data_IF_696376892042
#
_entry.id   IF_696376892042
#
_cell.length_a   1.000
_cell.length_b   1.000
_cell.length_c   1.000
_cell.angle_alpha   90.00
_cell.angle_beta   90.00
_cell.angle_gamma   90.00
#
_symmetry.space_group_name_H-M   'P 1'
#
loop_
_entity.id
_entity.type
_entity.pdbx_description
1 polymer ?
#
# COMPACT_ATOMS: atom_id res chain seq x y z
N UNK A 1 -14.88 -7.63 -0.44
CA UNK A 1 -14.24 -8.77 -0.62
C UNK A 1 -14.06 -8.37 1.52
N UNK A 2 -14.35 -9.20 1.99
CA UNK A 2 -14.67 -9.23 3.62
C UNK A 2 -13.04 -9.84 4.37
N UNK A 3 -12.65 -9.29 5.49
CA UNK A 3 -11.77 -9.92 6.42
C UNK A 3 -11.98 -11.14 6.59
N UNK A 4 -10.84 -11.91 6.69
CA UNK A 4 -10.51 -13.65 6.47
C UNK A 4 -9.45 -14.00 7.93
N UNK A 5 -10.02 -13.90 9.08
CA UNK A 5 -9.42 -14.08 10.01
C UNK A 5 -8.39 -15.29 9.92
N UNK A 6 -6.80 -15.62 9.72
CA UNK A 6 -6.32 -17.44 9.81
C UNK A 6 -5.50 -17.36 10.82
N UNK A 7 -5.94 -17.85 11.95
CA UNK A 7 -4.90 -18.40 12.91
C UNK A 7 -5.23 -20.11 13.98
N UNK A 8 -4.28 -20.45 13.87
CA UNK A 8 -4.24 -21.03 14.91
C UNK A 8 -4.66 -21.35 15.92
N UNK A 9 -4.57 -20.28 16.30
CA UNK A 9 -5.08 -19.73 17.74
C UNK A 9 -6.69 -19.44 18.11
N UNK A 10 -6.73 -19.60 18.58
CA UNK A 10 -7.94 -18.86 19.41
C UNK A 10 -8.17 -18.26 20.60
N UNK A 11 -8.72 -16.91 20.78
CA UNK A 11 -9.27 -15.88 22.03
C UNK A 11 -9.43 -17.01 23.06
N UNK A 12 -8.79 -16.54 23.95
CA UNK A 12 -8.56 -17.65 25.55
C UNK A 12 -8.78 -16.39 26.77
N UNK A 13 -8.83 -16.26 27.86
CA UNK A 13 -8.55 -15.85 28.91
C UNK A 13 -9.63 -14.18 28.27
N UNK A 14 -9.42 -13.32 29.36
CA UNK A 14 -10.00 -12.28 28.78
C UNK A 14 -10.39 -11.74 27.61
N UNK A 15 -9.84 -12.61 26.53
CA UNK A 15 -9.51 -11.94 25.38
C UNK A 15 -11.03 -12.00 24.54
N UNK A 16 -11.91 -12.54 24.86
CA UNK A 16 -13.10 -13.04 24.36
C UNK A 16 -14.14 -11.26 24.60
N UNK A 17 -14.16 -11.34 25.93
CA UNK A 17 -14.64 -10.20 26.30
C UNK A 17 -13.92 -8.94 26.09
N UNK A 18 -12.92 -8.86 25.79
CA UNK A 18 -12.22 -7.57 25.62
C UNK A 18 -12.82 -7.64 23.78
N UNK A 19 -12.67 -8.72 23.34
CA UNK A 19 -13.29 -8.23 21.91
C UNK A 19 -14.57 -7.96 21.34
N UNK A 20 -15.45 -8.61 22.36
CA UNK A 20 -17.08 -8.59 22.29
C UNK A 20 -17.29 -7.29 22.40
N UNK A 21 -16.44 -6.44 23.80
CA UNK A 21 -17.04 -4.87 24.38
C UNK A 21 -16.07 -3.90 23.21
N UNK A 22 -15.10 -4.18 22.70
CA UNK A 22 -14.29 -3.19 21.85
C UNK A 22 -15.06 -3.21 20.54
N UNK A 23 -16.23 -4.56 20.18
CA UNK A 23 -17.05 -4.24 18.69
C UNK A 23 -18.16 -3.42 19.10
N UNK A 24 -18.43 -4.35 20.35
CA UNK A 24 -20.00 -3.20 20.86
C UNK A 24 -19.82 -1.89 21.26
N UNK A 25 -18.26 -1.49 21.35
CA UNK A 25 -18.49 -0.30 21.70
C UNK A 25 -18.41 0.72 20.05
N UNK A 26 -17.29 0.37 19.28
CA UNK A 26 -17.47 0.76 18.13
C UNK A 26 -19.19 0.64 17.26
N UNK A 27 -20.08 0.12 17.49
CA UNK A 27 -21.19 -0.55 16.97
C UNK A 27 -22.51 0.70 17.36
N UNK A 28 -21.76 1.06 18.62
CA UNK A 28 -22.42 2.05 19.70
C UNK A 28 -22.09 3.30 19.43
N UNK A 29 -21.15 3.39 18.44
CA UNK A 29 -20.52 4.48 17.72
C UNK A 29 -19.28 5.74 18.74
N UNK A 30 -18.84 4.45 19.62
CA UNK A 30 -17.70 5.07 20.71
C UNK A 30 -16.91 5.64 19.82
N UNK A 31 -16.23 6.89 19.97
CA UNK A 31 -15.07 7.47 19.38
C UNK A 31 -13.39 7.16 19.93
N UNK A 32 -13.45 6.88 21.12
CA UNK A 32 -12.60 6.18 21.61
C UNK A 32 -12.11 5.25 22.99
N UNK A 33 -11.92 3.94 22.71
CA UNK A 33 -11.50 3.09 23.26
C UNK A 33 -10.26 2.63 23.75
N UNK A 34 -10.10 2.19 24.76
CA UNK A 34 -8.44 1.77 25.30
C UNK A 34 -8.44 0.21 25.61
N UNK A 35 -7.36 -0.37 25.28
CA UNK A 35 -7.12 -2.03 25.39
C UNK A 35 -6.03 -2.07 25.63
N UNK A 36 -6.35 -2.15 27.36
CA UNK A 36 -5.26 -2.34 28.37
C UNK A 36 -4.46 -4.19 28.54
N UNK A 37 -3.23 -4.39 28.43
CA UNK A 37 -2.91 -5.05 28.62
C UNK A 37 -1.43 -5.82 28.59
N UNK A 38 -0.89 -6.38 29.30
CA UNK A 38 0.39 -6.09 29.41
C UNK A 38 1.50 -6.97 28.49
N UNK A 39 2.45 -6.58 28.34
CA UNK A 39 3.54 -6.84 27.07
C UNK A 39 3.27 -9.26 26.96
N UNK A 40 3.19 -9.38 25.77
CA UNK A 40 2.58 -10.81 25.55
C UNK A 40 1.37 -11.56 25.67
N UNK A 41 0.59 -10.89 26.21
CA UNK A 41 -0.95 -10.76 26.34
C UNK A 41 -1.87 -10.64 25.48
N UNK A 42 -1.10 -11.11 23.74
CA UNK A 42 -1.82 -11.43 22.61
C UNK A 42 -2.81 -10.05 21.82
N UNK A 43 -2.42 -8.58 22.12
CA UNK A 43 -3.11 -7.51 22.24
C UNK A 43 -3.45 -7.20 20.57
N UNK A 44 -2.44 -7.92 20.12
CA UNK A 44 -2.10 -7.58 18.21
C UNK A 44 -3.19 -8.60 17.94
N UNK A 45 -3.29 -9.90 18.02
CA UNK A 45 -4.27 -11.10 18.09
C UNK A 45 -5.75 -10.64 18.67
N UNK A 46 -5.72 -10.02 19.85
CA UNK A 46 -7.46 -9.43 20.25
C UNK A 46 -7.22 -8.35 18.80
N UNK A 47 -6.90 -7.53 18.62
CA UNK A 47 -7.18 -6.45 17.31
C UNK A 47 -7.48 -7.11 16.17
N UNK A 48 -6.83 -8.11 15.39
CA UNK A 48 -6.98 -8.62 14.65
C UNK A 48 -8.75 -9.40 14.82
N UNK A 49 -8.95 -10.34 15.56
CA UNK A 49 -10.18 -10.17 15.84
C UNK A 49 -11.16 -9.45 15.89
N UNK A 50 -11.12 -8.06 16.43
CA UNK A 50 -11.95 -7.27 16.51
C UNK A 50 -12.15 -6.28 14.73
N UNK A 51 -10.78 -6.57 14.28
CA UNK A 51 -10.82 -5.91 12.82
C UNK A 51 -11.76 -6.95 11.92
N UNK A 52 -11.57 -8.29 12.22
CA UNK A 52 -12.16 -9.19 11.32
C UNK A 52 -13.74 -9.07 11.75
N UNK A 53 -13.95 -9.25 12.84
CA UNK A 53 -15.92 -8.84 13.35
C UNK A 53 -16.51 -7.51 13.04
N UNK A 54 -15.80 -6.07 12.57
CA UNK A 54 -15.77 -5.16 12.34
C UNK A 54 -15.77 -4.98 10.85
N UNK A 55 -14.92 -6.06 9.81
CA UNK A 55 -15.10 -5.87 8.49
C UNK A 55 -15.14 -4.39 7.78
N UNK A 56 -14.27 -3.76 8.50
CA UNK A 56 -13.62 -2.40 8.03
C UNK A 56 -12.04 -2.25 7.80
N UNK A 57 -11.99 -1.30 6.54
CA UNK A 57 -10.75 -0.81 6.39
C UNK A 57 -10.18 0.08 7.74
N UNK A 58 -9.09 -0.03 8.06
CA UNK A 58 -8.23 -0.34 9.74
C UNK A 58 -6.89 0.50 9.07
N UNK A 59 -6.53 1.80 9.99
CA UNK A 59 -5.02 2.42 10.04
C UNK A 59 -4.68 1.68 11.36
N UNK A 60 -4.00 0.97 11.41
CA UNK A 60 -2.72 0.62 12.69
C UNK A 60 -2.06 2.10 12.51
N UNK A 61 -1.91 2.67 13.52
CA UNK A 61 -0.37 3.85 13.85
C UNK A 61 0.39 3.21 15.02
N UNK A 62 1.50 2.99 14.40
CA UNK A 62 2.84 2.61 14.85
C UNK A 62 3.66 4.19 15.39
N UNK A 63 4.09 4.04 16.47
CA UNK A 63 4.84 5.23 16.89
C UNK A 63 6.44 5.29 16.00
N UNK A 64 7.10 4.24 16.07
CA UNK A 64 8.39 4.21 14.53
C UNK A 64 8.24 3.24 13.60
N UNK A 65 8.97 2.82 12.88
CA UNK A 65 9.22 2.20 11.61
C UNK A 65 9.30 0.28 11.79
N UNK A 66 10.22 0.65 12.74
CA UNK A 66 10.22 -0.55 13.89
C UNK A 66 9.43 -1.67 14.10
N UNK A 67 8.55 -0.79 14.95
CA UNK A 67 6.95 -1.44 15.59
C UNK A 67 6.10 -1.61 14.58
N UNK A 68 6.21 -0.56 13.62
CA UNK A 68 5.29 -1.06 12.06
C UNK A 68 5.49 -2.03 11.35
N UNK A 69 6.95 -2.31 11.22
CA UNK A 69 7.05 -3.28 10.82
C UNK A 69 6.89 -4.58 10.91
N UNK A 70 7.18 -4.85 12.53
CA UNK A 70 6.72 -6.18 13.38
C UNK A 70 5.35 -6.18 13.14
N UNK A 71 4.64 -5.21 13.25
CA UNK A 71 2.63 -5.02 13.29
C UNK A 71 2.47 -5.23 12.11
N UNK A 72 2.95 -4.88 11.00
CA UNK A 72 2.72 -5.30 9.38
C UNK A 72 2.85 -6.94 9.35
N UNK A 73 4.11 -7.41 9.62
CA UNK A 73 4.52 -9.01 9.67
C UNK A 73 3.15 -9.62 10.61
N UNK A 74 2.35 -9.70 11.73
CA UNK A 74 1.95 -10.42 12.24
C UNK A 74 0.48 -9.84 11.80
N UNK A 75 0.05 -8.80 11.09
CA UNK A 75 -1.05 -8.59 10.48
C UNK A 75 -0.96 -9.47 8.92
N UNK A 76 0.02 -9.48 9.05
CA UNK A 76 -0.16 -10.55 7.33
C UNK A 76 -0.10 -11.66 7.68
N UNK A 77 0.14 -12.36 8.63
CA UNK A 77 0.46 -13.66 9.27
C UNK A 77 -1.15 -13.77 9.54
N UNK A 78 -1.95 -13.08 9.85
CA UNK A 78 -3.25 -13.45 10.70
C UNK A 78 -4.41 -12.80 9.27
N UNK A 79 -3.86 -12.34 8.53
CA UNK A 79 -5.07 -11.88 7.35
C UNK A 79 -3.88 -12.11 5.37
N UNK A 80 -3.39 -13.46 5.48
CA UNK A 80 -2.84 -13.78 4.01
C UNK A 80 -3.31 -13.50 2.86
N UNK A 81 -4.93 -13.54 2.72
CA UNK A 81 -5.37 -13.11 1.96
C UNK A 81 -6.11 -12.01 1.31
N UNK A 82 -6.00 -10.92 2.58
CA UNK A 82 -6.54 -9.40 2.55
C UNK A 82 -5.31 -8.89 2.67
N UNK A 83 -5.71 -7.72 2.28
CA UNK A 83 -4.11 -6.14 1.74
C UNK A 83 -3.93 -5.80 3.11
N UNK A 84 -2.97 -6.11 3.27
CA UNK A 84 -1.75 -5.72 4.88
C UNK A 84 -0.77 -4.77 4.01
N UNK A 85 -0.64 -3.84 4.36
CA UNK A 85 0.23 -2.69 3.36
C UNK A 85 0.97 -1.58 4.43
N UNK A 86 2.36 -1.44 4.13
CA UNK A 86 3.17 -1.10 5.00
C UNK A 86 3.02 0.03 4.89
N UNK A 87 3.44 1.28 5.12
CA UNK A 87 3.46 3.01 5.22
C UNK A 87 3.89 4.12 6.04
N UNK A 88 5.33 3.68 6.05
CA UNK A 88 6.11 4.80 6.39
C UNK A 88 7.29 5.49 5.48
N UNK A 89 7.72 6.45 6.21
CA UNK A 89 8.61 6.97 5.36
C UNK A 89 9.48 7.29 4.25
N UNK A 90 9.84 8.00 3.32
CA UNK A 90 10.87 7.34 2.85
C UNK A 90 12.30 7.45 2.64
N UNK A 91 12.88 8.79 3.82
CA UNK A 91 13.85 8.34 3.92
C UNK A 91 14.54 7.27 5.02
N UNK A 92 15.19 6.44 4.61
CA UNK A 92 16.09 5.66 5.86
C UNK A 92 17.33 6.36 6.24
N UNK A 93 17.91 7.41 5.45
CA UNK A 93 19.25 8.07 6.33
C UNK A 93 18.49 9.83 5.71
N UNK A 94 19.18 10.11 7.19
CA UNK A 94 19.35 12.12 7.03
C UNK A 94 20.49 12.42 7.63
N UNK A 95 21.07 12.74 6.69
CA UNK A 95 22.42 13.73 7.23
C UNK A 95 22.24 14.53 7.09
N UNK A 96 21.87 15.48 8.03
CA UNK A 96 22.25 17.35 8.21
C UNK A 96 23.70 17.23 7.59
N UNK A 97 23.13 19.08 7.49
CA UNK A 97 24.64 19.67 6.96
C UNK A 97 25.44 19.90 7.83
N UNK A 98 26.37 19.99 7.88
CA UNK A 98 27.10 20.10 9.13
C UNK A 98 28.32 20.79 8.40
N UNK A 99 29.37 21.48 9.37
CA UNK A 99 30.57 22.07 9.15
C UNK A 99 31.44 21.69 9.93
N UNK A 100 32.61 21.27 9.56
CA UNK A 100 34.04 20.66 10.90
C UNK A 100 34.57 21.88 10.10
N UNK A 101 34.93 22.78 11.53
CA UNK A 101 35.61 23.92 11.01
C UNK A 101 37.26 23.45 11.47
N UNK A 102 37.76 22.15 12.39
CA UNK A 102 38.82 21.78 12.50
C UNK A 102 39.42 21.29 10.95
N UNK A 103 38.96 20.74 10.22
CA UNK A 103 39.27 20.56 8.61
C UNK A 103 38.29 20.84 7.68
N UNK A 104 37.92 21.98 7.55
CA UNK A 104 37.59 23.46 6.96
C UNK A 104 36.43 22.26 5.57
N UNK A 105 35.74 21.11 6.39
CA UNK A 105 34.92 20.33 5.87
C UNK A 105 33.64 20.76 5.47
N UNK A 106 32.98 20.84 4.43
CA UNK A 106 31.55 20.84 4.84
C UNK A 106 31.15 19.49 4.17
N UNK A 107 29.81 19.41 5.03
CA UNK A 107 29.28 17.87 4.95
C UNK A 107 27.90 18.52 4.34
N UNK A 108 27.63 18.02 3.09
CA UNK A 108 26.69 18.09 2.37
C UNK A 108 25.31 17.67 2.94
N UNK A 109 23.83 18.01 3.14
CA UNK A 109 22.41 17.53 3.20
C UNK A 109 22.66 16.21 2.20
N UNK A 110 22.46 14.88 3.01
CA UNK A 110 22.69 13.89 2.32
C UNK A 110 20.99 12.99 2.45
N UNK A 111 20.08 12.55 1.59
CA UNK A 111 18.62 12.03 1.83
C UNK A 111 18.38 10.81 0.55
N UNK A 112 18.82 9.68 0.66
CA UNK A 112 18.15 8.81 -0.41
C UNK A 112 16.70 8.63 -0.21
N UNK A 113 16.21 8.71 -1.32
CA UNK A 113 14.57 7.83 -1.07
C UNK A 113 15.02 6.29 -1.58
N UNK A 114 14.39 5.84 -0.83
CA UNK A 114 14.41 3.76 -0.55
C UNK A 114 13.26 4.05 -1.78
N UNK A 115 13.48 2.95 -2.97
CA UNK A 115 12.72 2.50 -3.65
C UNK A 115 11.47 1.35 -3.48
N UNK A 116 12.13 0.59 -2.45
CA UNK A 116 11.13 -0.16 -1.80
C UNK A 116 10.23 0.41 -1.22
N UNK A 117 10.69 1.37 -0.21
CA UNK A 117 9.67 1.68 0.44
C UNK A 117 8.49 2.81 -0.38
N UNK A 118 9.19 3.25 -1.42
CA UNK A 118 8.43 3.91 -2.83
C UNK A 118 7.39 2.86 -3.07
N UNK A 119 7.36 1.80 -3.16
CA UNK A 119 7.02 0.60 -3.75
C UNK A 119 5.92 0.61 -2.60
N UNK A 120 5.83 0.23 -1.62
CA UNK A 120 5.20 0.29 -0.76
C UNK A 120 4.15 1.12 -0.72
N UNK A 121 4.51 2.17 -0.25
CA UNK A 121 3.84 3.45 -0.20
C UNK A 121 2.96 3.73 -1.75
N UNK A 122 3.21 3.07 -2.55
CA UNK A 122 2.23 3.05 -3.69
C UNK A 122 0.91 1.67 -3.86
N UNK A 123 1.72 0.79 -3.16
CA UNK A 123 0.77 -0.56 -3.01
C UNK A 123 -0.18 0.04 -2.31
N UNK A 124 0.38 0.82 -0.82
CA UNK A 124 -0.91 0.90 0.32
C UNK A 124 -1.58 1.95 -0.34
N UNK A 125 -1.43 2.91 -1.42
CA UNK A 125 -2.21 3.84 -1.91
C UNK A 125 -3.54 3.29 -2.78
N UNK A 126 -2.76 2.19 -3.34
CA UNK A 126 -3.62 1.59 -4.75
C UNK A 126 -4.61 0.68 -3.68
N UNK A 127 -3.90 -0.04 -2.81
CA UNK A 127 -5.16 -1.06 -2.48
C UNK A 127 -6.47 -0.32 -1.58
N UNK A 128 -6.02 0.86 -0.65
CA UNK A 128 -6.81 1.66 -0.17
C UNK A 128 -7.92 2.40 -1.70
N UNK A 129 -7.69 2.34 -2.40
CA UNK A 129 -8.39 2.99 -3.42
C UNK A 129 -9.54 1.73 -4.00
N UNK A 130 -8.71 0.52 -4.11
CA UNK A 130 -9.36 -0.72 -5.36
C UNK A 130 -10.29 -1.37 -4.12
N UNK A 131 -9.98 -1.31 -2.58
CA UNK A 131 -10.13 -2.41 -1.64
C UNK A 131 -10.81 -2.26 -0.41
N UNK A 132 -12.19 -2.85 0.18
CA UNK A 132 -12.67 -2.29 1.65
C UNK A 132 -11.70 -3.52 2.21
N UNK A 133 -10.90 -4.45 1.83
CA UNK A 133 -10.49 -5.20 3.06
C UNK A 133 -9.12 -5.35 3.38
N UNK A 134 -8.49 -3.89 3.59
CA UNK A 134 -6.94 -2.77 3.77
C UNK A 134 -6.77 -2.60 5.05
N UNK A 135 -5.86 -3.07 5.60
CA UNK A 135 -5.19 -2.87 7.04
C UNK A 135 -4.06 -2.11 6.40
N UNK A 136 -3.90 -0.76 6.47
CA UNK A 136 -2.32 0.09 6.54
C UNK A 136 -1.61 -0.07 7.92
N UNK A 137 -0.61 -0.25 8.20
CA UNK A 137 0.08 -0.53 9.10
C UNK A 137 1.39 0.63 8.69
N UNK A 138 1.52 2.06 9.73
CA UNK A 138 2.11 2.82 9.37
C UNK A 138 2.30 3.30 10.52
N UNK A 139 3.56 4.45 10.36
CA UNK A 139 4.48 5.39 11.20
C UNK A 139 3.74 6.80 11.21
N UNK A 140 4.40 7.45 12.08
CA UNK A 140 3.56 8.90 12.39
C UNK A 140 3.96 8.88 10.87
N UNK A 141 4.29 8.91 9.54
CA UNK A 141 4.47 9.88 8.14
C UNK A 141 3.36 9.78 7.62
N UNK A 142 1.84 8.90 8.25
CA UNK A 142 0.46 9.12 7.39
C UNK A 142 0.21 10.37 7.75
N UNK A 143 0.60 11.33 8.37
CA UNK A 143 -0.43 12.37 9.35
C UNK A 143 0.16 13.48 8.45
N UNK A 144 1.63 13.36 7.63
CA UNK A 144 1.32 14.55 6.89
C UNK A 144 1.01 14.25 5.40
N UNK A 145 0.49 15.51 4.84
CA UNK A 145 -0.17 15.36 3.66
C UNK A 145 0.49 14.80 2.59
N UNK A 146 -0.27 13.67 1.75
CA UNK A 146 0.53 12.95 0.56
C UNK A 146 -0.44 13.51 -0.89
N UNK A 147 -0.75 14.75 -0.64
CA UNK A 147 -1.81 15.32 -1.69
C UNK A 147 -3.41 14.87 -1.51
N UNK A 148 -3.51 15.45 -2.39
CA UNK A 148 -5.48 15.36 -2.51
C UNK A 148 -6.19 14.08 -3.30
N UNK A 149 -6.79 13.23 -1.72
CA UNK A 149 -7.45 12.27 -2.85
C UNK A 149 -7.93 12.28 -3.89
N UNK A 150 -9.04 13.13 -4.27
CA UNK A 150 -9.46 13.37 -5.47
C UNK A 150 -8.46 13.57 -6.38
N UNK A 151 -7.44 14.00 -6.47
CA UNK A 151 -6.66 14.37 -7.83
C UNK A 151 -6.07 12.89 -7.77
N UNK A 152 -5.60 12.04 -6.90
CA UNK A 152 -5.45 10.76 -6.44
C UNK A 152 -6.47 9.69 -7.45
N UNK A 153 -7.08 10.05 -7.27
CA UNK A 153 -8.65 9.22 -8.30
C UNK A 153 -8.54 9.61 -9.77
N UNK A 154 -8.25 10.89 -9.90
CA UNK A 154 -8.36 11.40 -11.33
C UNK A 154 -7.03 10.67 -12.19
N UNK A 155 -5.87 9.91 -11.37
CA UNK A 155 -4.69 9.49 -11.59
C UNK A 155 -4.92 8.24 -12.19
N UNK A 156 -6.11 7.72 -11.81
CA UNK A 156 -6.41 6.24 -11.96
C UNK A 156 -7.09 5.86 -13.36
N UNK A 157 -6.43 4.82 -13.88
CA UNK A 157 -6.57 3.95 -15.41
C UNK A 157 -7.39 2.64 -14.85
N UNK A 158 -8.83 2.53 -15.35
CA UNK A 158 -9.63 1.65 -14.98
C UNK A 158 -9.71 1.04 -16.70
N UNK A 159 -8.85 -0.44 -16.43
CA UNK A 159 -8.83 -1.29 -17.63
C UNK A 159 -9.64 -2.60 -17.66
N UNK A 160 -10.47 -2.90 -18.36
CA UNK A 160 -11.15 -4.07 -18.28
C UNK A 160 -11.60 -4.80 -19.61
N UNK A 161 -11.24 -6.40 -19.65
CA UNK A 161 -11.67 -6.90 -21.27
C UNK A 161 -13.13 -6.44 -21.81
N UNK A 162 -13.07 -6.14 -23.01
CA UNK A 162 -14.32 -5.97 -23.59
C UNK A 162 -14.69 -4.03 -23.85
N UNK A 163 -13.79 -3.57 -23.06
CA UNK A 163 -14.02 -1.81 -22.77
C UNK A 163 -13.48 -1.42 -24.03
N UNK A 164 -14.54 -0.18 -24.51
CA UNK A 164 -14.04 0.35 -25.63
C UNK A 164 -13.48 1.73 -25.15
N UNK A 165 -11.65 1.45 -25.81
CA UNK A 165 -11.01 2.55 -25.36
C UNK A 165 -9.66 2.09 -26.30
N UNK A 166 -9.94 3.72 -27.11
CA UNK A 166 -8.30 3.11 -27.89
C UNK A 166 -7.31 3.00 -27.44
N UNK A 167 -6.00 1.90 -28.33
CA UNK A 167 -5.14 2.26 -27.77
C UNK A 167 -4.38 3.81 -27.83
N UNK A 168 -4.47 4.68 -28.55
CA UNK A 168 -3.84 5.94 -28.60
C UNK A 168 -4.42 6.73 -27.18
N UNK A 169 -5.71 6.85 -26.56
CA UNK A 169 -6.50 7.48 -25.71
C UNK A 169 -5.71 6.71 -24.17
N UNK A 170 -5.51 5.15 -24.20
CA UNK A 170 -4.65 4.53 -23.43
C UNK A 170 -3.34 5.29 -22.89
N UNK A 171 -2.52 5.33 -24.29
CA UNK A 171 -1.01 6.22 -24.30
C UNK A 171 -1.20 7.13 -23.31
N UNK A 172 -1.89 8.56 -24.43
CA UNK A 172 -1.94 9.63 -23.81
C UNK A 172 -2.30 9.53 -22.10
N UNK A 173 -3.27 9.00 -21.09
CA UNK A 173 -3.49 8.75 -20.35
C UNK A 173 -2.42 8.13 -19.97
N UNK A 174 -1.68 7.71 -20.04
CA UNK A 174 -0.35 6.83 -19.41
C UNK A 174 0.70 8.00 -19.44
N UNK A 175 0.91 8.98 -20.26
CA UNK A 175 1.88 10.06 -20.00
C UNK A 175 1.03 11.33 -19.30
N UNK A 176 -0.24 11.46 -19.39
CA UNK A 176 -0.77 12.34 -18.43
C UNK A 176 -0.18 11.93 -16.95
N UNK A 177 -0.45 10.63 -16.51
CA UNK A 177 -0.27 10.29 -15.28
C UNK A 177 0.90 10.15 -15.23
N UNK A 178 2.27 10.60 -15.64
CA UNK A 178 3.56 10.54 -15.38
C UNK A 178 4.43 9.51 -16.19
N UNK A 179 3.91 8.33 -16.36
CA UNK A 179 4.66 7.04 -17.14
C UNK A 179 5.22 7.59 -18.33
N UNK A 180 6.79 7.28 -18.58
CA UNK A 180 7.53 7.12 -19.05
C UNK A 180 7.05 6.29 -20.19
N UNK A 181 7.25 6.58 -21.59
CA UNK A 181 7.37 5.60 -22.47
C UNK A 181 8.97 4.93 -22.63
N UNK A 182 9.55 3.62 -22.28
CA UNK A 182 10.85 3.04 -22.84
C UNK A 182 10.79 1.77 -23.41
N UNK A 183 10.95 1.38 -24.95
CA UNK A 183 10.82 0.54 -25.30
C UNK A 183 12.24 -0.84 -24.40
N UNK A 184 13.02 0.25 -24.19
CA UNK A 184 14.87 -1.10 -23.77
C UNK A 184 14.46 -1.04 -22.44
N UNK A 185 14.50 -0.14 -21.45
CA UNK A 185 14.77 -0.43 -20.45
C UNK A 185 13.13 -0.23 -19.75
N UNK A 186 12.27 -1.17 -19.42
CA UNK A 186 11.10 -1.17 -19.21
C UNK A 186 11.22 -2.15 -17.78
N UNK A 187 11.17 -0.50 -16.97
CA UNK A 187 11.05 -0.82 -15.73
C UNK A 187 9.88 -0.09 -14.57
N UNK A 188 9.77 0.28 -13.43
CA UNK A 188 8.58 0.54 -12.56
C UNK A 188 8.62 1.98 -13.54
N UNK A 189 6.88 2.65 -13.30
CA UNK A 189 6.39 3.58 -14.28
C UNK A 189 7.01 3.68 -15.45
N UNK A 190 6.73 2.77 -16.20
CA UNK A 190 6.76 2.47 -17.90
C UNK A 190 6.17 1.91 -18.27
N UNK A 191 5.80 2.09 -19.92
CA UNK A 191 5.24 1.71 -20.90
C UNK A 191 6.14 1.37 -22.13
N UNK A 192 5.95 0.26 -22.56
CA UNK A 192 6.48 0.08 -23.74
C UNK A 192 4.83 -0.29 -24.79
N UNK A 193 5.59 -0.19 -26.08
CA UNK A 193 4.39 -0.59 -27.21
C UNK A 193 4.80 -1.18 -28.49
N UNK A 194 3.92 -2.47 -28.49
CA UNK A 194 4.26 -3.32 -29.69
C UNK A 194 3.41 -3.61 -30.37
N UNK A 195 3.07 -2.76 -31.89
CA UNK A 195 1.87 -3.07 -32.59
C UNK A 195 0.49 -2.30 -31.25
N UNK A 196 -0.65 -3.70 -31.39
CA UNK A 196 -1.80 -3.39 -30.75
C UNK A 196 -1.38 -3.86 -29.16
N UNK A 197 -0.23 -3.82 -28.89
CA UNK A 197 -0.30 -4.56 -27.29
C UNK A 197 0.89 -3.56 -26.60
N UNK A 198 0.23 -2.63 -25.42
CA UNK A 198 0.63 -2.17 -24.94
C UNK A 198 0.76 -2.43 -23.40
N UNK A 199 2.23 -2.56 -22.60
CA UNK A 199 3.13 -3.14 -22.22
C UNK A 199 3.14 -2.19 -20.77
N UNK A 200 2.49 -2.10 -19.37
CA UNK A 200 2.92 -1.36 -18.57
C UNK A 200 3.05 -1.73 -17.18
N UNK A 201 4.39 -1.67 -16.57
CA UNK A 201 4.85 -1.72 -15.35
C UNK A 201 4.06 -0.50 -14.32
N UNK A 202 3.31 -1.08 -13.53
CA UNK A 202 3.11 -0.28 -12.37
C UNK A 202 3.82 0.26 -11.66
N UNK A 203 3.48 1.18 -10.92
CA UNK A 203 4.31 1.82 -9.48
C UNK A 203 4.28 0.97 -8.34
N UNK A 204 3.11 0.11 -8.47
CA UNK A 204 3.39 -0.38 -7.19
C UNK A 204 3.37 -1.55 -7.02
N UNK A 205 3.75 -2.44 -8.95
CA UNK A 205 4.48 -3.61 -8.95
C UNK A 205 5.75 -3.67 -8.39
N UNK A 206 6.08 -5.13 -8.02
CA UNK A 206 7.88 -5.15 -8.12
C UNK A 206 8.25 -6.33 -8.83
N UNK A 207 7.16 -7.21 -9.55
CA UNK A 207 7.89 -8.08 -10.18
C UNK A 207 7.04 -7.91 -11.36
N UNK A 208 6.15 -8.27 -11.86
CA UNK A 208 5.17 -7.62 -12.78
C UNK A 208 4.56 -6.58 -13.31
N UNK A 209 4.51 -7.12 -14.52
CA UNK A 209 4.17 -5.80 -15.68
C UNK A 209 2.29 -6.44 -15.87
N UNK A 210 1.95 -5.31 -16.68
CA UNK A 210 0.12 -5.52 -17.24
C UNK A 210 0.28 -5.44 -18.62
N UNK A 211 0.29 -6.79 -19.71
CA UNK A 211 -0.17 -6.43 -21.02
C UNK A 211 -1.46 -6.44 -21.09
N UNK A 212 -1.94 -5.38 -22.14
CA UNK A 212 -3.40 -5.00 -22.75
C UNK A 212 -3.10 -5.10 -24.38
N UNK A 213 -3.68 -5.79 -24.76
CA UNK A 213 -3.95 -6.19 -26.12
C UNK A 213 -4.99 -5.51 -26.24
N UNK A 214 -5.25 -4.71 -28.05
CA UNK A 214 -6.67 -4.51 -28.32
C UNK A 214 -6.74 -4.91 -29.95
N UNK A 215 -7.86 -5.00 -29.68
CA UNK A 215 -8.74 -5.30 -31.44
C UNK A 215 -9.69 -4.53 -31.67
N UNK A 216 -8.75 -3.58 -32.59
CA UNK A 216 -9.07 -1.77 -33.10
C UNK A 216 -9.35 -1.30 -31.47
N UNK A 217 -10.26 -0.27 -31.33
CA UNK A 217 -10.90 0.62 -30.28
C UNK A 217 -11.10 -0.53 -29.29
N UNK A 218 -11.30 -1.54 -28.94
CA UNK A 218 -11.17 -2.38 -27.83
C UNK A 218 -10.23 -3.29 -26.78
N UNK A 219 -10.50 -3.48 -26.01
CA UNK A 219 -9.43 -4.21 -25.38
C UNK A 219 -10.08 -5.14 -25.09
N UNK A 220 -9.12 -6.35 -25.72
CA UNK A 220 -9.30 -7.92 -25.98
C UNK A 220 -9.23 -8.43 -24.78
N UNK A 221 -7.73 -8.14 -24.20
CA UNK A 221 -7.53 -8.63 -23.18
C UNK A 221 -6.33 -8.79 -22.72
N UNK A 222 -6.42 -8.58 -21.30
CA UNK A 222 -5.01 -7.91 -19.89
C UNK A 222 -4.72 -9.18 -19.16
N UNK A 223 -3.47 -9.79 -19.31
CA UNK A 223 -2.79 -10.64 -18.79
C UNK A 223 -1.27 -9.69 -17.56
N UNK A 224 -1.10 -10.35 -16.50
CA UNK A 224 0.07 -10.07 -16.13
C UNK A 224 1.06 -10.75 -16.86
N UNK A 225 2.66 -10.00 -16.89
CA UNK A 225 3.55 -11.00 -17.81
C UNK A 225 4.88 -10.76 -16.77
N UNK A 226 5.87 -11.36 -16.60
CA UNK A 226 7.17 -11.31 -16.32
C UNK A 226 7.93 -10.33 -16.87
N UNK A 227 8.45 -8.79 -16.50
CA UNK A 227 9.03 -8.25 -17.70
C UNK A 227 10.49 -8.66 -18.02
N UNK A 228 11.11 -9.36 -17.47
CA UNK A 228 12.42 -9.95 -18.13
C UNK A 228 12.15 -11.18 -19.05
#
# INVERSE_FOLDING_TARGET
>A
MDFKLISPYKPTGDQPQAIDSLVKGVNMGFKEQTLLGVTGSGKTFTMANVIAKLNKPTLVLAHNKTLAAQLCSEFKEFFPENAVEYFVSYYDYYQPEAYIANTDTYIEKDSSINDEIDKLRHSATSALSERRDVIIVSSVSCIYSLGSPIDYKTMVISLRPGMEKSRDALLEKLVEIQYERNDVNFIRNKFRVRGDVVEIFPAASGESAIRVEFFGDEIDRISEINPI
#
